data_IF_893370131993
#
_entry.id   IF_893370131993
#
_cell.length_a   1.000
_cell.length_b   1.000
_cell.length_c   1.000
_cell.angle_alpha   90.00
_cell.angle_beta   90.00
_cell.angle_gamma   90.00
#
_symmetry.space_group_name_H-M   'P 1'
#
loop_
_entity.id
_entity.type
_entity.pdbx_description
1 polymer ?
#
# COMPACT_ATOMS: atom_id res chain seq x y z
N UNK A 1 -15.99 -42.60 77.83
CA UNK A 1 -16.29 -42.59 76.78
C UNK A 1 -14.51 -42.23 75.72
N UNK A 2 -13.87 -43.25 75.33
CA UNK A 2 -13.15 -43.65 74.65
C UNK A 2 -13.27 -43.75 73.10
N UNK A 3 -12.57 -42.65 72.34
CA UNK A 3 -12.44 -42.70 71.04
C UNK A 3 -11.25 -43.49 70.55
N UNK A 4 -11.79 -44.63 69.63
CA UNK A 4 -10.36 -45.44 68.91
C UNK A 4 -10.34 -44.55 67.73
N UNK A 5 -9.03 -44.15 67.33
CA UNK A 5 -8.52 -43.58 66.15
C UNK A 5 -7.99 -44.74 65.32
N UNK A 6 -8.74 -44.79 64.41
CA UNK A 6 -8.51 -45.64 63.22
C UNK A 6 -6.99 -45.06 62.64
N UNK A 7 -6.01 -45.58 62.64
CA UNK A 7 -4.57 -45.48 62.13
C UNK A 7 -5.11 -45.59 60.27
N UNK A 8 -4.92 -44.79 59.62
CA UNK A 8 -5.08 -44.51 58.25
C UNK A 8 -3.27 -45.05 57.64
N UNK A 9 -3.27 -46.27 56.93
CA UNK A 9 -1.96 -46.69 56.84
C UNK A 9 -2.14 -46.25 54.86
N UNK A 10 -1.32 -45.03 54.91
CA UNK A 10 -1.03 -45.20 52.88
C UNK A 10 -0.23 -45.77 52.88
N UNK A 11 -1.07 -46.21 51.65
CA UNK A 11 -0.09 -47.20 50.95
C UNK A 11 1.22 -46.64 50.06
N UNK A 12 1.98 -46.96 51.04
CA UNK A 12 3.76 -46.46 50.32
C UNK A 12 3.49 -47.60 48.97
N UNK A 13 3.05 -47.54 48.31
CA UNK A 13 3.40 -48.43 47.41
C UNK A 13 4.06 -47.50 46.43
N UNK A 14 5.60 -47.39 46.50
CA UNK A 14 5.95 -47.20 45.27
C UNK A 14 5.74 -47.83 43.53
N UNK A 15 5.13 -46.71 43.18
CA UNK A 15 4.48 -47.17 41.66
C UNK A 15 5.17 -48.21 40.83
N UNK A 16 4.81 -48.85 41.17
CA UNK A 16 6.13 -50.14 39.79
C UNK A 16 6.31 -49.33 38.29
N UNK A 17 7.14 -49.58 38.18
CA UNK A 17 8.10 -49.10 36.90
C UNK A 17 7.20 -49.95 36.00
N UNK A 18 6.12 -49.21 35.30
CA UNK A 18 5.79 -49.58 34.07
C UNK A 18 6.34 -49.41 32.89
N UNK A 19 6.66 -50.47 32.33
CA UNK A 19 7.72 -50.11 30.92
C UNK A 19 7.04 -49.81 30.61
N UNK A 20 7.47 -48.54 29.33
CA UNK A 20 6.42 -47.66 28.28
C UNK A 20 6.62 -48.97 27.44
N UNK A 21 4.87 -49.17 26.47
CA UNK A 21 5.04 -50.15 25.79
C UNK A 21 5.73 -49.53 24.66
N UNK A 22 6.00 -50.81 23.81
CA UNK A 22 6.54 -49.78 21.96
C UNK A 22 5.97 -49.44 21.55
N UNK A 23 4.21 -49.88 21.25
CA UNK A 23 2.98 -49.36 20.83
C UNK A 23 2.96 -47.32 21.83
N UNK A 24 2.47 -47.11 22.99
CA UNK A 24 2.90 -46.15 23.30
C UNK A 24 3.79 -44.72 22.67
N UNK A 25 5.02 -45.12 22.63
CA UNK A 25 6.46 -44.81 22.05
C UNK A 25 5.82 -44.33 20.79
N UNK A 26 5.43 -45.34 19.99
CA UNK A 26 4.99 -45.14 18.22
C UNK A 26 4.13 -44.14 18.19
N UNK A 27 3.38 -44.30 18.84
CA UNK A 27 2.25 -43.21 18.91
C UNK A 27 2.43 -41.92 19.37
N UNK A 28 3.14 -42.01 20.53
CA UNK A 28 3.63 -40.55 20.82
C UNK A 28 4.70 -39.64 19.63
N UNK A 29 5.67 -40.41 19.06
CA UNK A 29 6.51 -40.24 17.69
C UNK A 29 5.56 -39.77 16.59
N UNK A 30 4.36 -40.57 16.75
CA UNK A 30 3.72 -39.91 15.45
C UNK A 30 2.61 -38.93 16.12
N UNK A 31 2.29 -38.72 16.89
CA UNK A 31 1.52 -37.18 17.03
C UNK A 31 2.41 -35.81 17.30
N UNK A 32 3.47 -36.30 17.25
CA UNK A 32 5.03 -35.25 17.98
C UNK A 32 4.68 -35.32 16.46
N UNK A 33 5.42 -35.78 15.15
CA UNK A 33 5.64 -35.75 14.00
C UNK A 33 4.37 -35.61 13.11
N UNK A 34 3.22 -35.37 13.10
CA UNK A 34 2.19 -34.91 13.07
C UNK A 34 1.80 -33.51 13.42
N UNK A 35 1.93 -32.86 14.04
CA UNK A 35 2.08 -31.84 15.22
C UNK A 35 3.48 -30.93 14.87
N UNK A 36 4.53 -31.64 14.71
CA UNK A 36 5.78 -30.69 13.82
C UNK A 36 5.48 -30.53 12.58
N UNK A 37 4.85 -31.17 11.91
CA UNK A 37 4.55 -31.49 10.15
C UNK A 37 3.22 -30.12 10.08
N UNK A 38 2.23 -29.87 11.03
CA UNK A 38 1.07 -28.79 11.19
C UNK A 38 2.26 -27.53 11.19
N UNK A 39 2.88 -27.60 11.76
CA UNK A 39 3.43 -26.27 12.51
C UNK A 39 4.67 -25.78 11.02
N UNK A 40 5.11 -26.79 10.72
CA UNK A 40 5.97 -26.25 9.76
C UNK A 40 5.24 -26.30 8.37
N UNK A 41 4.11 -26.89 7.91
CA UNK A 41 3.06 -26.31 7.10
C UNK A 41 2.91 -24.79 7.35
N UNK A 42 2.61 -24.23 8.32
CA UNK A 42 1.76 -22.84 8.89
C UNK A 42 3.25 -21.75 8.72
N UNK A 43 4.23 -22.34 8.52
CA UNK A 43 5.69 -21.18 8.26
C UNK A 43 5.78 -20.52 6.78
N UNK A 44 5.34 -21.07 5.83
CA UNK A 44 5.17 -20.10 4.31
C UNK A 44 4.42 -19.60 4.41
N UNK A 45 3.01 -19.40 4.77
CA UNK A 45 2.12 -18.78 5.30
C UNK A 45 2.31 -17.29 5.99
N UNK A 46 2.60 -17.75 7.44
CA UNK A 46 3.50 -16.77 8.12
C UNK A 46 4.35 -16.01 7.44
N UNK A 47 5.30 -15.91 7.02
CA UNK A 47 6.69 -15.27 6.06
C UNK A 47 6.00 -14.39 5.11
N UNK A 48 4.53 -15.14 4.32
CA UNK A 48 4.45 -13.97 3.30
C UNK A 48 3.52 -13.07 4.15
N UNK A 49 3.14 -12.88 5.30
CA UNK A 49 2.28 -12.32 5.86
C UNK A 49 2.92 -11.12 6.98
N UNK A 50 4.18 -11.44 7.30
CA UNK A 50 5.34 -10.92 7.87
C UNK A 50 5.71 -9.85 6.88
N UNK A 51 6.26 -10.38 5.76
CA UNK A 51 6.98 -9.65 4.43
C UNK A 51 5.95 -8.55 4.37
N UNK A 52 4.66 -8.80 3.80
CA UNK A 52 3.49 -7.69 3.74
C UNK A 52 3.26 -6.82 4.94
N UNK A 53 3.71 -6.55 6.04
CA UNK A 53 3.57 -6.12 7.58
C UNK A 53 4.80 -4.98 7.48
N UNK A 54 6.15 -6.00 6.96
CA UNK A 54 7.70 -5.17 7.01
C UNK A 54 7.08 -4.12 5.92
N UNK A 55 6.70 -4.63 4.53
CA UNK A 55 6.49 -3.41 3.86
C UNK A 55 5.49 -2.36 4.07
N UNK A 56 4.40 -2.61 4.54
CA UNK A 56 3.66 -1.73 5.06
C UNK A 56 4.08 -0.65 5.91
N UNK A 57 4.72 -1.36 6.77
CA UNK A 57 6.05 -0.19 8.39
C UNK A 57 6.60 0.63 7.18
N UNK A 58 7.20 0.34 6.34
CA UNK A 58 8.33 0.98 5.31
C UNK A 58 7.45 2.07 4.90
N UNK A 59 6.41 1.70 4.20
CA UNK A 59 5.32 2.40 3.39
C UNK A 59 5.17 3.53 4.37
N UNK A 60 4.88 3.60 5.56
CA UNK A 60 4.23 4.44 6.42
C UNK A 60 5.14 5.31 6.52
N UNK A 61 6.70 5.00 6.60
CA UNK A 61 7.18 5.83 7.26
C UNK A 61 7.88 6.32 5.87
N UNK A 62 8.09 6.31 4.20
CA UNK A 62 8.12 6.86 3.37
C UNK A 62 7.05 7.77 2.92
N UNK A 63 5.77 7.62 3.31
CA UNK A 63 4.85 8.08 2.88
C UNK A 63 5.17 9.58 4.51
N UNK A 64 5.18 9.14 5.49
CA UNK A 64 5.35 10.47 6.48
C UNK A 64 6.28 11.50 6.14
N UNK A 65 7.90 10.48 5.30
CA UNK A 65 8.75 11.30 5.28
C UNK A 65 8.06 12.33 3.69
N UNK A 66 7.54 11.89 2.53
CA UNK A 66 7.09 12.29 1.41
C UNK A 66 5.89 13.33 2.12
N UNK A 67 5.38 13.41 2.62
CA UNK A 67 4.61 14.75 2.93
C UNK A 67 5.20 15.78 4.18
N UNK A 68 6.33 15.30 4.50
CA UNK A 68 7.25 16.61 5.21
C UNK A 68 8.10 17.14 4.37
N UNK A 69 8.95 16.20 3.73
CA UNK A 69 9.24 17.29 2.17
C UNK A 69 8.21 18.01 1.28
N UNK A 70 7.01 17.89 1.16
CA UNK A 70 5.73 18.52 0.26
C UNK A 70 5.90 20.02 0.83
N UNK A 71 5.84 20.01 2.71
CA UNK A 71 5.68 20.72 3.59
C UNK A 71 7.02 22.04 3.67
N UNK A 72 8.12 21.29 3.58
CA UNK A 72 9.54 21.42 3.71
C UNK A 72 9.97 22.62 2.57
N UNK A 73 9.89 21.97 1.39
CA UNK A 73 9.81 22.65 0.12
C UNK A 73 9.14 23.65 -0.35
N UNK A 74 8.10 23.67 0.61
CA UNK A 74 7.00 24.87 -0.12
C UNK A 74 6.20 24.42 -1.15
N UNK A 75 6.16 22.84 -1.57
CA UNK A 75 5.49 22.52 -2.68
C UNK A 75 3.56 22.69 -2.27
N UNK A 76 4.06 22.55 -1.08
CA UNK A 76 1.69 22.61 -1.00
C UNK A 76 1.97 24.13 -0.88
N UNK A 77 2.19 24.96 -1.67
CA UNK A 77 2.30 26.63 -1.71
C UNK A 77 1.06 26.70 -3.07
N UNK A 78 0.25 27.37 -3.05
CA UNK A 78 -0.52 27.98 -5.08
C UNK A 78 0.62 28.85 -5.37
N UNK A 79 1.62 28.53 -5.55
CA UNK A 79 2.80 29.28 -6.35
C UNK A 79 3.17 27.90 -7.17
N UNK A 80 2.89 26.69 -6.37
CA UNK A 80 3.47 25.67 -7.04
C UNK A 80 2.05 24.96 -7.63
N UNK A 81 1.11 25.75 -7.80
CA UNK A 81 0.16 25.08 -8.39
C UNK A 81 -0.09 26.27 -9.70
N UNK A 82 0.88 26.23 -10.44
CA UNK A 82 0.34 27.23 -11.40
C UNK A 82 -0.65 26.68 -12.64
N UNK A 83 -1.74 27.69 -12.86
CA UNK A 83 -2.93 27.66 -14.00
C UNK A 83 -4.24 27.06 -13.09
N UNK A 84 -4.96 26.42 -14.66
CA UNK A 84 -6.01 26.09 -14.07
C UNK A 84 -6.23 24.31 -13.94
N UNK A 85 -5.61 23.67 -13.34
CA UNK A 85 -4.90 22.67 -13.33
C UNK A 85 -6.16 22.17 -11.51
N UNK A 86 -6.99 21.27 -12.23
CA UNK A 86 -7.68 20.98 -10.90
C UNK A 86 -7.07 19.76 -9.80
N UNK A 87 -5.67 19.27 -10.56
CA UNK A 87 -4.96 18.78 -9.43
C UNK A 87 -3.36 18.50 -10.10
N UNK A 88 -2.46 18.82 -9.52
CA UNK A 88 -1.07 18.34 -9.64
C UNK A 88 -0.35 17.30 -8.71
N UNK A 89 0.45 16.82 -9.57
CA UNK A 89 1.19 15.50 -9.62
C UNK A 89 2.92 15.87 -9.82
N UNK A 90 3.14 14.74 -8.54
CA UNK A 90 4.45 15.39 -8.17
C UNK A 90 5.12 13.88 -7.54
N UNK A 91 6.55 13.88 -8.10
CA UNK A 91 6.69 12.81 -7.34
C UNK A 91 7.35 11.56 -8.67
N UNK A 92 8.29 10.60 -8.68
CA UNK A 92 8.27 9.92 -9.90
C UNK A 92 8.02 8.39 -9.96
N UNK A 93 7.04 8.20 -9.21
CA UNK A 93 5.83 7.63 -8.84
C UNK A 93 4.78 7.59 -9.88
N UNK A 94 4.78 8.91 -10.03
CA UNK A 94 3.26 9.79 -10.95
C UNK A 94 3.83 10.47 -12.37
N UNK A 95 5.09 10.25 -12.98
CA UNK A 95 6.09 10.38 -14.02
C UNK A 95 4.74 10.36 -14.88
N UNK A 96 4.51 8.91 -15.53
CA UNK A 96 4.14 8.40 -16.48
C UNK A 96 2.55 9.07 -16.27
N UNK A 97 1.99 9.37 -15.07
CA UNK A 97 0.25 9.51 -14.75
C UNK A 97 0.08 10.32 -16.08
N UNK A 98 0.55 11.87 -15.90
CA UNK A 98 0.18 12.82 -17.39
C UNK A 98 0.04 11.93 -18.10
N UNK A 99 1.31 10.86 -19.02
CA UNK A 99 1.09 10.49 -20.10
C UNK A 99 0.18 9.24 -20.64
N UNK A 100 -0.42 8.38 -19.13
CA UNK A 100 -1.30 7.41 -19.63
C UNK A 100 -2.66 7.86 -20.06
N UNK A 101 -2.98 8.94 -19.13
CA UNK A 101 -3.92 10.00 -19.92
C UNK A 101 -4.23 11.43 -20.16
N UNK A 102 -3.75 11.26 -21.77
CA UNK A 102 -3.72 12.68 -22.24
C UNK A 102 -4.47 13.69 -22.56
N UNK A 103 -5.80 12.70 -23.09
CA UNK A 103 -7.34 13.56 -22.83
C UNK A 103 -7.64 13.98 -21.57
N UNK A 104 -7.26 13.57 -20.59
CA UNK A 104 -7.18 14.09 -19.06
C UNK A 104 -6.35 15.25 -18.18
N UNK A 105 -5.33 15.28 -19.07
CA UNK A 105 -4.20 16.46 -19.16
C UNK A 105 -4.56 17.63 -20.25
N UNK A 106 -5.18 16.93 -21.20
CA UNK A 106 -5.73 18.15 -21.90
C UNK A 106 -6.87 18.98 -21.43
N UNK A 107 -7.84 18.21 -20.77
CA UNK A 107 -8.91 19.12 -19.84
C UNK A 107 -8.84 19.37 -18.93
N UNK A 108 -7.39 19.72 -18.57
CA UNK A 108 -6.71 20.66 -17.30
C UNK A 108 -7.23 19.98 -16.29
N UNK A 109 -7.60 18.57 -15.97
CA UNK A 109 -7.40 18.17 -15.02
C UNK A 109 -6.46 17.16 -14.49
N UNK A 110 -5.70 17.01 -14.65
CA UNK A 110 -4.08 16.95 -13.78
C UNK A 110 -2.85 17.87 -14.91
N UNK A 111 -2.44 19.08 -13.46
CA UNK A 111 -1.02 19.70 -14.33
C UNK A 111 0.43 18.62 -13.21
N UNK A 112 0.95 18.24 -14.11
CA UNK A 112 2.27 17.71 -14.20
C UNK A 112 3.22 18.17 -14.32
N UNK A 113 4.08 18.73 -12.56
CA UNK A 113 4.75 19.28 -11.86
C UNK A 113 6.44 18.64 -11.78
N UNK A 114 7.03 19.18 -12.89
CA UNK A 114 8.48 18.67 -13.21
C UNK A 114 8.95 17.39 -12.35
N UNK A 115 9.40 16.37 -13.29
CA UNK A 115 10.30 15.66 -12.24
C UNK A 115 11.07 15.21 -12.06
N UNK A 116 12.67 16.48 -12.47
CA UNK A 116 13.04 16.68 -12.00
C UNK A 116 13.22 17.15 -10.68
N UNK A 117 12.53 17.61 -9.70
CA UNK A 117 12.47 18.02 -8.39
C UNK A 117 13.03 17.46 -7.24
N UNK A 118 12.74 16.21 -7.22
CA UNK A 118 11.96 15.59 -6.09
C UNK A 118 13.26 14.43 -4.85
N UNK A 119 13.07 14.47 -4.02
CA UNK A 119 13.66 13.10 -3.35
C UNK A 119 13.37 12.11 -3.40
N UNK A 120 14.56 11.32 -3.69
CA UNK A 120 14.35 9.72 -3.57
C UNK A 120 14.19 9.43 -2.49
N UNK A 121 13.84 8.71 -1.88
CA UNK A 121 13.90 7.84 -0.42
C UNK A 121 15.04 7.01 -0.68
N UNK A 122 16.27 6.95 -0.60
CA UNK A 122 17.46 6.10 -0.81
C UNK A 122 17.71 5.73 0.63
N UNK A 123 16.83 5.15 1.02
CA UNK A 123 17.49 4.20 2.75
C UNK A 123 16.77 2.66 1.77
N UNK A 124 18.10 2.23 1.71
CA UNK A 124 18.03 0.90 2.28
C UNK A 124 19.50 0.28 2.91
N UNK A 125 19.13 -0.47 4.02
CA UNK A 125 19.94 -0.65 4.88
C UNK A 125 20.41 -2.63 4.19
N UNK A 126 21.66 -2.59 3.86
CA UNK A 126 22.10 -3.81 3.19
C UNK A 126 22.52 -4.92 4.68
N UNK A 127 21.98 -6.04 4.71
CA UNK A 127 22.08 -6.57 5.72
C UNK A 127 23.42 -7.57 4.74
N UNK A 128 24.70 -7.66 5.00
CA UNK A 128 26.18 -8.28 4.62
C UNK A 128 25.78 -9.66 5.58
N UNK A 129 25.74 -11.10 4.76
CA UNK A 129 25.71 -12.53 5.46
C UNK A 129 26.86 -12.15 6.08
N UNK A 130 27.77 -11.58 6.68
CA UNK A 130 28.56 -11.41 7.47
C UNK A 130 28.62 -10.99 8.89
N UNK A 131 29.28 -12.09 10.14
CA UNK A 131 28.92 -12.02 11.16
C UNK A 131 29.76 -10.40 11.87
N UNK A 132 28.86 -9.41 11.30
CA UNK A 132 28.71 -7.85 11.92
C UNK A 132 27.69 -7.24 11.65
N UNK A 133 27.19 -6.68 12.55
CA UNK A 133 25.58 -5.74 12.69
C UNK A 133 25.71 -4.92 11.72
N UNK A 134 24.26 -4.21 11.73
CA UNK A 134 23.96 -3.57 10.49
C UNK A 134 25.11 -2.14 9.51
N UNK A 135 25.32 -2.10 9.20
CA UNK A 135 26.23 -1.35 8.78
C UNK A 135 25.64 -0.64 7.56
N UNK A 136 25.80 0.71 7.90
CA UNK A 136 25.46 1.89 6.77
C UNK A 136 27.12 1.88 6.18
N UNK A 137 27.05 1.24 5.03
CA UNK A 137 28.07 1.83 4.33
C UNK A 137 28.05 2.89 2.95
N UNK A 138 27.83 4.27 3.44
CA UNK A 138 28.06 5.21 2.69
C UNK A 138 29.49 5.57 1.95
N UNK A 139 29.15 5.68 0.51
CA UNK A 139 30.12 5.02 -0.78
C UNK A 139 31.60 5.44 -0.32
N UNK A 140 32.07 4.57 0.39
CA UNK A 140 33.93 3.90 0.69
C UNK A 140 34.19 3.53 -0.35
N UNK A 141 35.07 3.76 -1.28
CA UNK A 141 35.83 2.75 -2.10
C UNK A 141 35.31 2.49 -3.55
N UNK A 142 35.06 3.33 -4.33
CA UNK A 142 34.84 2.86 -6.11
C UNK A 142 34.18 2.24 -6.57
N UNK A 143 33.19 1.42 -6.16
CA UNK A 143 32.44 0.60 -6.32
C UNK A 143 30.94 0.81 -7.16
N UNK A 144 31.42 1.99 -7.59
CA UNK A 144 30.30 3.16 -8.39
C UNK A 144 28.83 3.17 -7.43
N UNK A 145 28.10 4.41 -7.75
CA UNK A 145 27.11 4.43 -7.01
C UNK A 145 25.97 3.31 -6.66
N UNK A 146 25.56 2.99 -5.82
CA UNK A 146 24.85 1.93 -5.05
C UNK A 146 23.61 2.24 -5.67
N UNK A 147 23.79 0.80 -6.89
CA UNK A 147 22.28 0.38 -7.95
C UNK A 147 21.17 0.21 -6.79
N UNK A 148 20.29 1.63 -6.88
CA UNK A 148 19.17 1.49 -6.49
C UNK A 148 18.19 0.11 -6.66
N UNK A 149 17.91 -0.41 -5.21
CA UNK A 149 16.84 -1.56 -5.69
C UNK A 149 15.39 -0.19 -5.84
N UNK A 150 14.64 -0.07 -6.48
CA UNK A 150 13.05 0.51 -6.72
C UNK A 150 12.11 0.00 -5.89
N UNK A 151 12.52 -0.84 -4.81
CA UNK A 151 11.93 -1.47 -4.08
C UNK A 151 10.32 -0.84 -3.25
N UNK A 152 10.60 0.63 -3.18
CA UNK A 152 9.48 1.28 -2.84
C UNK A 152 9.53 2.42 -3.46
N UNK A 153 8.98 3.45 -3.88
CA UNK A 153 9.09 5.06 -4.81
C UNK A 153 7.79 5.14 -3.95
N UNK A 154 7.60 6.90 -3.86
CA UNK A 154 6.53 7.55 -3.84
C UNK A 154 6.10 8.29 -4.95
N UNK A 155 4.59 9.46 -4.87
CA UNK A 155 4.60 10.34 -5.30
C UNK A 155 3.42 11.13 -4.62
N UNK A 156 3.06 12.45 -5.08
CA UNK A 156 2.06 13.07 -4.20
C UNK A 156 1.12 13.98 -5.23
N UNK A 157 0.13 13.71 -4.60
CA UNK A 157 -1.01 14.69 -5.61
C UNK A 157 -2.20 15.95 -4.91
N UNK A 158 -1.93 16.83 -5.41
CA UNK A 158 -2.29 18.42 -4.41
C UNK A 158 -3.60 18.54 -4.96
N UNK A 159 -4.88 18.40 -4.79
CA UNK A 159 -6.23 18.92 -4.85
C UNK A 159 -6.37 19.97 -4.35
N UNK A 160 -6.29 21.59 -4.65
CA UNK A 160 -7.08 22.79 -3.69
C UNK A 160 -8.64 22.60 -4.46
N UNK A 161 -9.22 23.25 -3.11
CA UNK A 161 -10.84 23.26 -3.06
C UNK A 161 -11.24 24.30 -4.22
N UNK A 162 -10.90 24.94 -4.61
CA UNK A 162 -10.75 26.24 -5.57
C UNK A 162 -9.54 26.21 -6.61
N UNK A 163 -10.20 26.33 -7.55
CA UNK A 163 -9.49 26.58 -9.25
C UNK A 163 -9.69 28.22 -9.73
N UNK A 164 -8.37 28.89 -10.05
CA UNK A 164 -7.03 28.95 -9.35
C UNK A 164 -7.06 28.52 -8.18
N UNK A 165 -5.74 27.69 -7.78
CA UNK A 165 -4.94 27.89 -6.09
C UNK A 165 -4.82 28.99 -5.71
N UNK A 166 -4.89 29.42 -4.74
CA UNK A 166 -4.99 31.15 -3.93
C UNK A 166 -4.45 30.37 -2.32
N UNK A 167 -3.31 30.88 -2.03
CA UNK A 167 -2.89 31.09 -0.74
C UNK A 167 -3.99 31.05 0.26
N UNK A 168 -4.02 30.36 1.55
CA UNK A 168 -4.54 30.58 2.63
C UNK A 168 -5.65 29.67 2.14
N UNK A 169 -6.24 28.96 0.61
CA UNK A 169 -6.81 27.94 0.78
C UNK A 169 -6.56 26.74 1.22
N UNK A 170 -7.58 25.90 1.63
CA UNK A 170 -7.22 24.18 1.68
C UNK A 170 -7.72 23.48 0.46
N UNK A 171 -6.68 22.34 0.70
CA UNK A 171 -5.77 21.46 -0.14
C UNK A 171 -5.76 20.38 0.55
N UNK A 172 -6.20 19.03 -0.24
CA UNK A 172 -5.98 17.57 -0.22
C UNK A 172 -4.89 17.15 -0.77
N UNK A 173 -4.08 17.30 -0.07
CA UNK A 173 -2.66 16.34 -0.51
C UNK A 173 -2.58 14.66 -0.22
N UNK A 174 -2.31 13.68 -0.84
CA UNK A 174 -2.31 13.01 -1.31
C UNK A 174 -1.06 12.51 -1.51
N UNK A 175 -0.49 11.38 -0.49
CA UNK A 175 1.01 10.60 -0.82
C UNK A 175 0.71 9.39 -1.29
N UNK A 176 1.17 9.10 -2.17
CA UNK A 176 1.30 7.53 -2.79
C UNK A 176 2.82 6.70 -2.71
N UNK A 177 2.10 5.58 -2.04
CA UNK A 177 3.48 4.49 -1.92
C UNK A 177 3.31 3.25 -2.54
N UNK A 178 4.41 3.00 -3.85
CA UNK A 178 4.47 2.26 -4.79
C UNK A 178 5.92 1.19 -4.34
N UNK A 179 5.81 -0.26 -4.80
CA UNK A 179 6.69 -1.06 -4.76
C UNK A 179 7.85 -0.97 -5.41
N UNK A 180 7.36 -0.10 -6.93
CA UNK A 180 7.90 -0.12 -8.08
C UNK A 180 7.22 1.15 -8.95
N UNK A 181 8.35 1.53 -9.79
CA UNK A 181 7.52 2.87 -10.64
C UNK A 181 6.48 2.09 -11.74
N UNK A 182 5.02 1.13 -11.15
CA UNK A 182 4.43 0.21 -12.59
C UNK A 182 4.43 1.23 -13.61
N UNK A 183 4.05 1.21 -14.60
CA UNK A 183 3.53 1.61 -16.00
C UNK A 183 2.00 2.06 -15.57
N UNK A 184 1.66 3.47 -15.51
CA UNK A 184 0.20 3.61 -15.20
C UNK A 184 -0.48 3.76 -16.52
N UNK A 185 -1.52 2.76 -15.73
CA UNK A 185 -2.74 2.51 -16.81
C UNK A 185 -4.38 2.97 -16.62
N UNK A 186 -4.33 3.87 -17.78
CA UNK A 186 -5.54 4.52 -17.92
C UNK A 186 -6.73 3.74 -18.26
N UNK A 187 -7.86 3.36 -17.65
CA UNK A 187 -9.19 2.53 -17.84
C UNK A 187 -10.10 3.83 -17.71
N UNK A 188 -10.91 3.09 -18.92
CA UNK A 188 -11.93 4.25 -18.36
C UNK A 188 -13.58 3.11 -18.14
N UNK A 189 -13.78 3.44 -17.35
CA UNK A 189 -14.85 2.28 -17.25
C UNK A 189 -16.36 3.62 -16.97
N UNK A 190 -17.62 2.19 -16.99
CA UNK A 190 -18.87 2.98 -17.40
C UNK A 190 -19.63 2.36 -15.95
N UNK A 191 -20.78 3.06 -15.46
CA UNK A 191 -21.23 2.87 -14.35
C UNK A 191 -22.68 1.82 -14.83
N UNK A 192 -22.76 0.62 -13.77
CA UNK A 192 -23.58 -0.15 -14.32
C UNK A 192 -24.88 0.51 -13.17
N UNK A 193 -26.10 -0.02 -13.11
CA UNK A 193 -27.39 -0.21 -12.87
C UNK A 193 -27.41 -0.32 -11.57
N UNK A 194 -26.41 -1.15 -11.19
CA UNK A 194 -26.16 -1.94 -9.79
C UNK A 194 -25.40 -1.09 -8.92
N UNK A 195 -24.24 0.52 -9.50
CA UNK A 195 -23.66 0.54 -8.88
C UNK A 195 -22.21 0.41 -8.74
N UNK A 196 -21.98 -0.82 -9.27
CA UNK A 196 -20.96 -1.58 -9.98
C UNK A 196 -20.63 -0.92 -10.93
N UNK A 197 -18.90 -0.46 -11.84
CA UNK A 197 -18.02 -0.03 -12.63
C UNK A 197 -17.69 -0.79 -13.72
N UNK A 198 -18.06 -1.04 -14.94
CA UNK A 198 -17.69 -1.98 -16.13
C UNK A 198 -17.00 -1.19 -16.67
N UNK A 199 -15.97 -2.52 -17.32
CA UNK A 199 -14.75 -2.26 -17.71
C UNK A 199 -15.05 -2.06 -19.18
N UNK A 200 -15.19 -1.79 -20.47
CA UNK A 200 -15.32 -1.88 -21.83
C UNK A 200 -14.33 -2.92 -22.24
N UNK A 201 -14.80 -3.36 -23.46
CA UNK A 201 -14.28 -4.72 -23.71
C UNK A 201 -12.78 -4.80 -24.28
N UNK A 202 -12.22 -3.94 -24.63
CA UNK A 202 -11.16 -3.46 -24.65
C UNK A 202 -10.02 -3.55 -24.06
N UNK A 203 -10.48 -3.09 -22.49
CA UNK A 203 -9.50 -3.16 -21.52
C UNK A 203 -9.75 -4.44 -20.48
N UNK A 204 -10.41 -4.80 -20.86
CA UNK A 204 -11.37 -6.37 -19.92
C UNK A 204 -9.74 -6.86 -19.18
N UNK A 205 -9.18 -7.02 -20.19
CA UNK A 205 -7.45 -7.82 -19.55
C UNK A 205 -6.65 -7.02 -18.91
N UNK A 206 -7.06 -5.84 -18.73
CA UNK A 206 -6.25 -4.93 -17.64
C UNK A 206 -7.19 -4.79 -16.54
N UNK A 207 -6.89 -6.14 -15.46
CA UNK A 207 -7.17 -6.26 -14.53
C UNK A 207 -6.45 -5.27 -13.19
N UNK A 208 -6.76 -4.32 -12.81
CA UNK A 208 -6.97 -3.73 -11.41
C UNK A 208 -6.67 -4.76 -10.22
N UNK A 209 -5.81 -4.54 -9.68
CA UNK A 209 -5.79 -5.41 -8.19
C UNK A 209 -6.75 -5.59 -7.55
N UNK A 210 -7.29 -6.16 -6.46
CA UNK A 210 -8.60 -6.23 -5.68
C UNK A 210 -7.74 -5.15 -4.65
N UNK A 211 -8.07 -4.53 -3.67
CA UNK A 211 -7.39 -3.78 -2.34
C UNK A 211 -6.57 -3.23 -2.84
N UNK A 212 -6.53 -3.14 -4.04
CA UNK A 212 -5.51 -1.98 -4.80
C UNK A 212 -5.88 -0.27 -4.40
N UNK A 213 -5.22 0.73 -4.17
CA UNK A 213 -5.96 2.57 -5.11
C UNK A 213 -5.96 2.27 -6.20
N UNK A 214 -6.67 3.69 -6.82
CA UNK A 214 -6.64 4.01 -8.41
C UNK A 214 -6.47 5.66 -7.98
N UNK A 215 -6.21 6.37 -8.87
CA UNK A 215 -6.61 7.43 -9.11
C UNK A 215 -7.43 7.73 -9.88
N UNK A 216 -8.52 8.17 -9.63
CA UNK A 216 -9.96 8.88 -10.39
C UNK A 216 -9.31 9.68 -11.14
N UNK A 217 -10.24 10.19 -12.10
CA UNK A 217 -10.00 11.60 -12.95
C UNK A 217 -11.46 11.78 -13.95
N UNK A 218 -11.50 13.08 -14.05
CA UNK A 218 -12.92 13.44 -14.61
C UNK A 218 -12.44 13.55 -16.35
N UNK A 219 -13.52 13.20 -17.04
CA UNK A 219 -12.91 13.31 -18.41
C UNK A 219 -13.81 15.13 -18.80
N UNK A 220 -12.91 16.27 -18.15
CA UNK A 220 -13.60 17.28 -18.92
C UNK A 220 -12.95 18.69 -17.52
N UNK A 221 -13.00 19.94 -17.77
CA UNK A 221 -12.73 20.96 -17.26
C UNK A 221 -13.63 21.19 -16.47
N UNK A 222 -14.47 21.07 -16.15
CA UNK A 222 -15.97 20.88 -14.96
C UNK A 222 -16.16 20.12 -14.56
N UNK A 223 -15.61 18.72 -14.57
CA UNK A 223 -15.68 17.77 -14.04
C UNK A 223 -15.39 17.61 -12.78
N UNK A 224 -15.40 16.98 -11.46
CA UNK A 224 -14.53 16.54 -10.22
C UNK A 224 -13.12 16.76 -10.37
N UNK A 225 -12.62 17.31 -9.21
CA UNK A 225 -11.15 17.34 -8.78
C UNK A 225 -10.94 15.54 -8.84
N UNK A 226 -9.68 15.29 -8.98
CA UNK A 226 -9.23 13.81 -8.85
C UNK A 226 -9.06 13.60 -7.62
N UNK A 227 -9.04 12.38 -7.05
CA UNK A 227 -9.06 11.69 -6.20
C UNK A 227 -8.70 10.02 -6.31
N UNK A 228 -7.90 10.00 -5.14
CA UNK A 228 -7.83 8.43 -4.81
C UNK A 228 -9.03 7.47 -4.61
N UNK A 229 -9.15 6.88 -5.16
CA UNK A 229 -10.33 5.61 -4.57
C UNK A 229 -10.02 4.44 -4.39
N UNK A 230 -10.03 3.42 -3.35
CA UNK A 230 -10.00 2.31 -2.80
C UNK A 230 -10.77 1.10 -3.73
N UNK A 231 -9.93 0.36 -4.61
CA UNK A 231 -10.98 -0.68 -5.29
C UNK A 231 -11.14 -1.80 -4.22
N UNK A 232 -12.41 -1.75 -3.69
CA UNK A 232 -12.92 -3.01 -3.07
C UNK A 232 -12.45 -4.25 -3.93
N UNK A 233 -13.00 -4.68 -4.93
CA UNK A 233 -12.84 -6.02 -5.65
C UNK A 233 -12.68 -5.52 -7.52
N UNK A 234 -12.46 -7.07 -8.12
CA UNK A 234 -12.36 -6.45 -9.77
C UNK A 234 -12.55 -7.67 -9.87
N UNK A 235 -12.94 -7.74 -10.68
CA UNK A 235 -13.26 -9.64 -11.84
C UNK A 235 -13.44 -9.00 -13.41
N UNK A 236 -13.13 -9.83 -14.20
CA UNK A 236 -13.26 -9.73 -15.62
C UNK A 236 -14.53 -9.45 -16.35
N UNK A 237 -14.69 -8.20 -16.58
CA UNK A 237 -15.16 -6.89 -16.86
C UNK A 237 -15.90 -5.57 -15.92
N UNK A 238 -16.04 -5.92 -14.78
CA UNK A 238 -16.14 -5.42 -13.99
C UNK A 238 -15.09 -4.55 -12.38
N UNK A 239 -15.46 -3.61 -11.68
CA UNK A 239 -14.41 -3.56 -10.81
C UNK A 239 -16.03 -2.73 -9.73
N UNK A 240 -15.50 -2.99 -8.78
CA UNK A 240 -16.19 -2.37 -7.18
C UNK A 240 -15.25 -1.70 -6.65
N UNK A 241 -15.56 -0.25 -7.04
CA UNK A 241 -15.02 1.45 -6.39
C UNK A 241 -15.35 1.19 -4.81
N UNK A 242 -14.84 1.87 -4.11
CA UNK A 242 -14.99 1.88 -2.96
C UNK A 242 -15.86 4.20 -2.83
N UNK A 243 -17.02 3.98 -3.03
CA UNK A 243 -17.53 5.42 -3.77
C UNK A 243 -17.90 5.93 -2.51
N UNK A 244 -17.98 5.90 -1.39
CA UNK A 244 -17.82 6.33 -0.36
C UNK A 244 -17.01 7.19 -0.30
N UNK A 245 -15.88 7.32 -0.93
CA UNK A 245 -15.13 8.24 -0.95
C UNK A 245 -14.83 9.04 -1.47
N UNK A 246 -15.50 9.06 -2.76
CA UNK A 246 -15.81 9.78 -3.72
C UNK A 246 -17.01 10.46 -3.27
N UNK A 247 -17.11 12.29 -3.78
CA UNK A 247 -17.52 13.04 -3.60
C UNK A 247 -19.17 13.15 -4.11
N UNK A 248 -20.24 12.63 -4.19
CA UNK A 248 -21.13 13.14 -4.78
C UNK A 248 -21.70 13.19 -6.17
N UNK A 249 -20.51 14.41 -6.51
CA UNK A 249 -20.50 14.75 -8.21
C UNK A 249 -19.82 13.60 -8.93
N UNK A 250 -19.25 12.71 -8.63
CA UNK A 250 -18.94 11.54 -9.12
C UNK A 250 -19.64 10.01 -9.49
N UNK A 251 -21.10 10.82 -8.62
CA UNK A 251 -22.05 9.41 -8.87
C UNK A 251 -22.55 9.84 -10.53
N UNK A 252 -22.90 8.52 -11.13
CA UNK A 252 -23.64 8.32 -12.21
C UNK A 252 -22.91 8.77 -13.18
N UNK A 253 -21.29 8.93 -13.26
CA UNK A 253 -20.68 9.24 -14.64
C UNK A 253 -19.84 8.37 -14.77
N UNK A 254 -19.48 8.42 -16.39
CA UNK A 254 -18.51 6.96 -16.72
C UNK A 254 -17.25 8.12 -16.08
N UNK A 255 -16.03 7.31 -15.19
CA UNK A 255 -14.88 7.38 -15.08
C UNK A 255 -13.68 7.20 -16.01
N UNK A 256 -12.49 7.94 -15.85
CA UNK A 256 -11.16 7.58 -16.14
C UNK A 256 -10.58 7.31 -14.92
N UNK A 257 -9.56 5.66 -14.83
CA UNK A 257 -9.03 5.32 -13.69
C UNK A 257 -7.63 5.44 -14.28
N UNK A 258 -6.61 5.86 -13.55
CA UNK A 258 -5.22 5.52 -13.40
C UNK A 258 -4.78 4.57 -12.47
N UNK A 259 -4.60 3.61 -12.90
CA UNK A 259 -4.09 2.58 -11.70
C UNK A 259 -2.66 2.41 -11.95
N UNK A 260 -2.19 1.95 -10.81
CA UNK A 260 -0.63 1.71 -10.94
C UNK A 260 -0.72 0.06 -10.02
N UNK A 261 0.50 -0.36 -10.76
CA UNK A 261 0.63 -1.60 -10.35
C UNK A 261 1.92 -1.15 -8.88
N UNK A 262 1.22 -2.10 -8.16
CA UNK A 262 2.29 -2.45 -6.95
C UNK A 262 1.71 -1.08 -5.51
N UNK A 263 0.92 -0.22 -6.03
CA UNK A 263 0.32 0.67 -4.59
C UNK A 263 0.15 -0.37 -3.38
N UNK A 264 0.80 0.37 -2.30
CA UNK A 264 1.01 -0.44 -1.14
C UNK A 264 0.29 0.43 -0.15
N UNK A 265 -0.02 1.68 -0.53
CA UNK A 265 -0.58 2.72 0.53
C UNK A 265 -0.86 3.99 -0.19
N UNK A 266 -1.91 4.44 0.17
CA UNK A 266 -2.30 6.28 0.03
C UNK A 266 -2.50 6.83 0.92
N UNK A 267 -1.89 7.82 1.43
CA UNK A 267 -2.35 8.77 2.78
C UNK A 267 -3.25 10.17 2.60
N UNK A 268 -3.83 10.38 2.85
CA UNK A 268 -4.77 11.68 2.61
C UNK A 268 -4.42 12.59 3.63
N UNK A 269 -4.11 14.14 3.44
CA UNK A 269 -3.32 15.10 4.44
C UNK A 269 -4.21 16.58 3.83
N UNK A 270 -5.04 16.98 4.70
CA UNK A 270 -5.77 18.20 4.76
C UNK A 270 -4.07 19.15 5.37
N UNK A 271 -4.18 20.45 4.19
CA UNK A 271 -2.73 21.11 3.74
C UNK A 271 -3.89 22.57 3.88
N UNK A 272 -3.50 23.44 4.13
CA UNK A 272 -3.64 24.84 3.51
C UNK A 272 -2.44 25.33 2.74
N UNK A 273 -2.63 26.27 1.57
CA UNK A 273 -1.28 26.38 0.57
C UNK A 273 -1.39 27.79 1.22
N UNK A 274 -0.08 27.88 1.24
CA UNK A 274 0.72 28.97 1.40
C UNK A 274 0.82 30.06 0.02
#
# INVERSE_FOLDING_TARGET
MSRKFKHFDLPTGRPGRAGLSLLEVLIACGVLALGLGGVAALLPAAGQRFGAAIVADRARFVAANGHAEMLNRGLASAAACPGNARAFVFGPALVGAASAAPTVVAAGSLGGIDAGRFFVAEDDVVFNDLPGGPRNAFDENGLGPRKYRDSIVWGATIVPVSTPAQPGTAAVLSIVVLRRSGEPKSISLVRNADGTYQCPEADRLQRLNGCSSVLVVAGGVNGPPPAWVSVRASWPGSVALDTEALAPEWQGQSLVVIGFEGVVRVEHHLVTLQ
#
